data_IF_035557491706
#
_entry.id   IF_035557491706
#
_cell.length_a   1.000
_cell.length_b   1.000
_cell.length_c   1.000
_cell.angle_alpha   90.00
_cell.angle_beta   90.00
_cell.angle_gamma   90.00
#
_symmetry.space_group_name_H-M   'P 1'
#
loop_
_entity.id
_entity.type
_entity.pdbx_description
1 polymer ?
#
# COMPACT_ATOMS: atom_id res chain seq x y z
N UNK A 1 8.72 -13.15 -6.41
CA UNK A 1 7.97 -12.27 -6.57
C UNK A 1 6.52 -11.51 -5.54
N UNK A 2 6.85 -12.42 -4.40
CA UNK A 2 5.95 -11.75 -3.35
C UNK A 2 6.31 -10.44 -3.13
N UNK A 3 7.59 -10.74 -2.28
CA UNK A 3 8.03 -9.61 -1.54
C UNK A 3 8.29 -7.98 -1.88
N UNK A 4 7.87 -8.06 -3.63
CA UNK A 4 7.41 -6.40 -4.00
C UNK A 4 5.92 -6.22 -3.88
N UNK A 5 5.30 -7.43 -3.55
CA UNK A 5 3.64 -7.12 -3.71
C UNK A 5 3.50 -6.70 -2.78
N UNK A 6 4.20 -7.41 -1.10
CA UNK A 6 3.83 -6.95 0.30
C UNK A 6 3.97 -5.45 0.15
N UNK A 7 5.38 -4.91 0.18
CA UNK A 7 5.63 -3.60 -0.09
C UNK A 7 4.86 -2.59 -0.75
N UNK A 8 4.53 -2.48 -1.77
CA UNK A 8 3.55 -2.10 -2.35
C UNK A 8 1.92 -2.35 -1.74
N UNK A 9 1.29 -3.32 -1.49
CA UNK A 9 0.01 -2.82 -0.47
C UNK A 9 0.48 -2.56 0.48
N UNK A 10 1.40 -2.61 1.59
CA UNK A 10 1.89 -2.11 2.75
C UNK A 10 1.77 -0.38 2.62
N UNK A 11 2.65 0.05 1.54
CA UNK A 11 2.67 1.99 1.12
C UNK A 11 1.52 2.12 0.47
N UNK A 12 0.82 1.52 0.12
CA UNK A 12 -1.04 1.95 -0.66
C UNK A 12 -1.73 1.85 0.57
N UNK A 13 -1.32 0.93 1.44
CA UNK A 13 -2.45 1.05 3.00
C UNK A 13 -1.72 2.53 4.04
N UNK A 14 -0.62 2.55 4.04
CA UNK A 14 0.14 3.53 4.89
C UNK A 14 -0.04 5.08 4.06
N UNK A 15 -0.32 5.37 2.92
CA UNK A 15 -0.84 6.25 2.15
C UNK A 15 -1.92 6.28 2.30
N UNK A 16 -3.26 5.53 2.60
CA UNK A 16 -4.43 5.41 2.43
C UNK A 16 -5.20 6.09 4.42
N UNK A 17 -3.92 5.67 5.08
CA UNK A 17 -4.02 5.98 6.50
C UNK A 17 -3.60 7.13 7.22
N UNK A 18 -2.41 7.65 6.23
CA UNK A 18 -1.90 8.95 7.00
C UNK A 18 -2.03 10.06 5.92
N UNK A 19 -2.39 11.12 6.29
CA UNK A 19 -2.75 12.27 5.46
C UNK A 19 -1.12 13.09 5.10
N UNK A 20 -0.59 12.52 6.04
CA UNK A 20 1.10 13.09 5.68
C UNK A 20 2.08 12.06 5.02
N UNK A 21 1.99 11.48 3.91
CA UNK A 21 2.23 10.17 3.11
C UNK A 21 3.86 10.65 2.32
N UNK A 22 4.93 10.07 2.98
CA UNK A 22 6.32 9.76 2.68
C UNK A 22 6.29 9.79 1.22
N UNK A 23 6.95 10.59 0.32
CA UNK A 23 6.80 10.83 -1.29
C UNK A 23 7.73 9.24 -1.55
N UNK A 24 7.39 8.72 -2.94
CA UNK A 24 7.76 7.50 -3.29
C UNK A 24 9.57 7.55 -3.51
N UNK A 25 10.02 9.16 -3.51
CA UNK A 25 11.40 9.05 -3.28
C UNK A 25 11.74 8.44 -1.92
N UNK A 26 11.00 8.83 -0.92
CA UNK A 26 11.65 7.98 0.77
C UNK A 26 11.74 6.46 0.57
N UNK A 27 10.23 6.25 0.15
CA UNK A 27 10.02 4.91 -0.16
C UNK A 27 11.00 3.93 -0.85
N UNK A 28 11.35 4.78 -2.07
CA UNK A 28 12.78 4.29 -2.66
C UNK A 28 14.31 4.12 -1.92
N UNK A 29 14.18 4.94 -1.54
CA UNK A 29 15.43 5.33 -0.20
C UNK A 29 15.02 4.07 0.51
N UNK A 30 14.07 3.75 0.88
CA UNK A 30 13.92 2.68 2.74
C UNK A 30 13.84 1.48 1.93
N UNK A 31 13.53 1.23 0.60
CA UNK A 31 13.22 -0.37 -0.07
C UNK A 31 14.78 -0.42 -0.90
N UNK A 32 15.30 0.75 -0.98
CA UNK A 32 16.73 0.45 -1.69
C UNK A 32 16.13 0.30 -3.36
N UNK A 33 14.97 0.33 -4.07
CA UNK A 33 14.43 0.09 -5.45
C UNK A 33 14.21 1.66 -6.20
N UNK A 34 14.35 1.16 -7.33
CA UNK A 34 14.00 2.46 -7.66
C UNK A 34 12.41 2.64 -7.92
N UNK A 35 12.72 4.52 -7.87
CA UNK A 35 10.96 5.00 -7.80
C UNK A 35 10.56 4.64 -9.03
N UNK A 36 10.89 4.12 -9.97
CA UNK A 36 10.04 3.46 -11.12
C UNK A 36 9.40 1.86 -11.19
N UNK A 37 10.29 1.09 -10.22
CA UNK A 37 9.74 0.02 -9.25
C UNK A 37 8.99 -0.40 -8.97
N UNK A 38 8.80 0.60 -8.13
CA UNK A 38 7.95 1.10 -6.88
C UNK A 38 6.65 2.02 -7.02
N UNK A 39 6.93 2.78 -8.44
CA UNK A 39 5.61 3.45 -8.79
C UNK A 39 4.53 2.40 -9.30
N UNK A 40 5.70 0.87 -10.20
CA UNK A 40 4.80 -0.02 -11.12
C UNK A 40 4.41 -0.64 -10.25
N UNK A 41 4.88 -1.47 -8.95
CA UNK A 41 4.23 -2.05 -8.26
C UNK A 41 3.03 -1.68 -7.67
N UNK A 42 3.00 -0.19 -7.26
CA UNK A 42 1.82 0.73 -7.00
C UNK A 42 0.62 -0.09 -8.05
N UNK A 43 1.01 0.78 -9.05
CA UNK A 43 0.43 0.59 -10.01
C UNK A 43 -0.49 -0.72 -10.33
N UNK A 44 0.36 -1.93 -10.35
CA UNK A 44 -0.01 -3.63 -10.40
C UNK A 44 -0.87 -3.85 -9.56
N UNK A 45 -0.54 -2.90 -8.04
CA UNK A 45 -1.22 -3.72 -7.20
C UNK A 45 -2.75 -2.88 -6.63
N UNK A 46 -3.19 -1.68 -7.19
CA UNK A 46 -3.74 -1.04 -7.34
C UNK A 46 -5.21 -1.62 -8.52
N UNK A 47 -4.35 -2.03 -9.56
CA UNK A 47 -4.97 -2.57 -10.24
C UNK A 47 -5.97 -3.83 -9.79
N UNK A 48 -4.91 -4.67 -9.13
CA UNK A 48 -5.39 -6.22 -8.87
C UNK A 48 -6.56 -6.06 -7.66
N UNK A 49 -6.65 -4.87 -6.57
CA UNK A 49 -7.90 -4.43 -6.24
C UNK A 49 -8.96 -3.50 -6.40
N UNK A 50 -8.66 -3.46 -7.65
CA UNK A 50 -10.06 -2.63 -8.42
C UNK A 50 -10.07 -1.03 -7.96
N UNK A 51 -9.20 -0.48 -7.36
CA UNK A 51 -9.08 0.63 -6.40
C UNK A 51 -9.98 0.58 -5.28
N UNK A 52 -10.48 -0.46 -5.06
CA UNK A 52 -10.93 -0.87 -4.50
C UNK A 52 -10.20 -0.63 -2.45
N UNK A 53 -9.73 0.24 -2.19
CA UNK A 53 -9.40 0.68 -1.06
C UNK A 53 -10.05 0.90 0.27
N UNK A 54 -11.78 0.98 0.15
CA UNK A 54 -12.08 1.44 0.86
C UNK A 54 -12.97 0.52 1.85
N UNK A 55 -12.56 0.12 3.17
CA UNK A 55 -13.22 -0.42 4.34
C UNK A 55 -13.90 0.25 4.89
N UNK A 56 -15.19 -0.45 4.75
CA UNK A 56 -16.32 0.05 5.81
C UNK A 56 -15.76 0.03 7.08
N UNK A 57 -16.29 0.46 8.03
CA UNK A 57 -16.25 1.01 9.58
C UNK A 57 -16.47 -0.62 9.85
N UNK A 58 -17.41 -1.25 9.86
CA UNK A 58 -18.00 -2.31 10.26
C UNK A 58 -16.99 -3.05 9.70
N UNK A 59 -16.43 -3.65 8.66
CA UNK A 59 -15.54 -4.38 8.57
C UNK A 59 -14.37 -4.10 8.95
N UNK A 60 -14.04 -2.78 8.95
CA UNK A 60 -12.67 -2.97 10.13
C UNK A 60 -12.68 -3.03 11.34
N UNK A 61 -13.50 -2.91 12.53
CA UNK A 61 -14.48 -3.41 13.45
C UNK A 61 -14.79 -4.91 13.47
N UNK A 62 -14.50 -5.38 12.41
CA UNK A 62 -14.87 -7.12 12.54
C UNK A 62 -13.76 -7.96 12.54
N UNK A 63 -12.46 -7.30 11.73
CA UNK A 63 -11.43 -7.38 11.69
C UNK A 63 -10.60 -7.64 12.76
N UNK A 64 -10.66 -6.55 13.21
CA UNK A 64 -9.82 -6.05 14.83
C UNK A 64 -10.33 -7.02 15.81
N UNK A 65 -11.81 -7.13 15.93
CA UNK A 65 -12.33 -7.97 16.79
C UNK A 65 -11.38 -9.67 16.87
N UNK A 66 -11.19 -10.27 15.68
CA UNK A 66 -10.98 -11.11 15.16
C UNK A 66 -9.30 -11.65 15.78
N UNK A 67 -8.60 -10.80 16.39
CA UNK A 67 -7.24 -10.08 16.35
C UNK A 67 -6.93 -10.18 17.43
#
# INVERSE_FOLDING_TARGET
CGRRTFLASLMVASKYLQDRNYSNKAWAKISGLSIKEINANELVFLKLIDYSLFVSHETFMRWTALL
#
